data_IF_700059618591
#
_entry.id   IF_700059618591
#
_cell.length_a   1.000
_cell.length_b   1.000
_cell.length_c   1.000
_cell.angle_alpha   90.00
_cell.angle_beta   90.00
_cell.angle_gamma   90.00
#
_symmetry.space_group_name_H-M   'P 1'
#
loop_
_entity.id
_entity.type
_entity.pdbx_description
1 polymer ?
#
# COMPACT_ATOMS: atom_id res chain seq x y z
N UNK A 1 35.91 -4.40 48.53
CA UNK A 1 34.38 -3.96 47.98
C UNK A 1 34.39 -3.29 46.77
N UNK A 2 34.13 -3.65 45.89
CA UNK A 2 34.06 -2.91 44.79
C UNK A 2 33.13 -3.26 44.08
N UNK A 3 32.02 -1.66 44.70
CA UNK A 3 30.70 -1.83 43.96
C UNK A 3 30.76 -1.41 42.28
N UNK A 4 30.21 -2.35 41.59
CA UNK A 4 29.81 -2.33 40.05
C UNK A 4 28.57 -1.76 39.67
N UNK A 5 29.10 -0.04 39.32
CA UNK A 5 27.73 0.41 38.87
C UNK A 5 27.61 0.21 37.32
N UNK A 6 26.74 -0.84 37.02
CA UNK A 6 25.70 -1.12 35.90
C UNK A 6 25.22 0.32 35.12
N UNK A 7 25.98 0.52 34.11
CA UNK A 7 25.15 1.72 33.05
C UNK A 7 24.26 1.06 32.47
N UNK A 8 22.94 1.64 32.65
CA UNK A 8 21.75 1.53 31.71
C UNK A 8 21.70 2.58 30.81
N UNK A 9 22.29 2.08 29.74
CA UNK A 9 22.32 2.72 28.32
C UNK A 9 20.94 2.62 28.02
N UNK A 10 20.06 3.81 28.04
CA UNK A 10 19.21 4.24 27.43
C UNK A 10 19.03 4.46 25.83
N UNK A 11 18.60 3.12 25.06
CA UNK A 11 18.44 3.47 23.75
C UNK A 11 17.90 4.67 23.59
N UNK A 12 18.11 5.43 22.56
CA UNK A 12 17.04 6.85 21.94
C UNK A 12 15.42 6.25 21.96
N UNK A 13 14.92 7.16 22.73
CA UNK A 13 13.43 6.77 21.82
C UNK A 13 12.88 7.02 20.24
N UNK A 14 13.90 8.01 20.10
CA UNK A 14 13.89 8.12 18.44
C UNK A 14 13.98 7.06 17.24
N UNK A 15 15.01 5.99 17.98
CA UNK A 15 14.94 4.50 16.67
C UNK A 15 13.99 3.85 16.25
N UNK A 16 12.70 4.12 17.20
CA UNK A 16 11.33 3.32 16.82
C UNK A 16 10.57 3.72 15.97
N UNK A 17 10.75 5.62 15.88
CA UNK A 17 9.84 5.89 15.13
C UNK A 17 10.09 5.51 13.74
N UNK A 18 11.63 6.00 13.57
CA UNK A 18 12.43 5.95 12.43
C UNK A 18 12.14 4.43 11.56
N UNK A 19 11.95 3.18 12.33
CA UNK A 19 11.89 2.17 11.75
C UNK A 19 10.45 2.34 11.41
N UNK A 20 9.35 2.34 12.28
CA UNK A 20 7.87 2.21 12.04
C UNK A 20 8.07 2.91 10.66
N UNK A 21 8.46 4.34 10.42
CA UNK A 21 8.55 5.21 9.01
C UNK A 21 8.74 4.43 8.30
N UNK A 22 10.18 3.70 7.95
CA UNK A 22 10.62 3.06 7.09
C UNK A 22 10.12 1.60 6.48
N UNK A 23 9.19 1.08 8.14
CA UNK A 23 8.39 0.01 7.87
C UNK A 23 7.32 0.27 6.76
N UNK A 24 6.35 1.30 6.62
CA UNK A 24 5.50 1.79 6.00
C UNK A 24 5.71 2.32 4.92
N UNK A 25 6.87 2.52 4.49
CA UNK A 25 7.59 3.32 2.89
C UNK A 25 8.15 2.60 2.23
N UNK A 26 8.33 1.77 2.58
CA UNK A 26 8.86 0.24 2.05
C UNK A 26 7.84 -0.47 1.08
N UNK A 27 9.05 -0.56 -0.19
CA UNK A 27 8.14 -1.03 -1.30
C UNK A 27 7.38 -2.30 -1.11
N UNK A 28 6.51 -3.01 -1.36
CA UNK A 28 5.37 -3.76 -1.71
C UNK A 28 4.93 -4.56 -2.59
N UNK A 29 5.50 -5.31 -3.39
CA UNK A 29 5.65 -6.03 -4.28
C UNK A 29 5.64 -7.48 -4.37
N UNK A 30 5.35 -8.26 -5.76
CA UNK A 30 4.78 -9.18 -6.27
C UNK A 30 5.57 -9.49 -7.46
N UNK A 31 5.88 -11.00 -7.34
CA UNK A 31 6.54 -11.21 -8.31
C UNK A 31 8.33 -11.40 -8.19
N UNK A 32 9.03 -12.11 -9.75
CA UNK A 32 10.10 -11.85 -9.30
C UNK A 32 10.59 -10.92 -9.37
N UNK A 33 11.78 -10.48 -8.55
CA UNK A 33 12.79 -9.46 -8.61
C UNK A 33 13.58 -9.16 -10.09
N UNK A 34 13.83 -10.16 -11.13
CA UNK A 34 14.16 -10.71 -12.49
C UNK A 34 13.39 -10.17 -13.32
N UNK A 35 12.13 -10.50 -12.92
CA UNK A 35 10.74 -10.01 -13.93
C UNK A 35 11.04 -9.23 -15.12
N UNK A 36 10.94 -9.30 -16.24
CA UNK A 36 11.10 -8.11 -17.73
C UNK A 36 10.43 -7.09 -17.14
N UNK A 37 8.92 -7.04 -16.79
CA UNK A 37 8.24 -5.70 -16.92
C UNK A 37 8.12 -5.74 -15.32
N UNK A 38 8.14 -4.53 -14.86
CA UNK A 38 8.10 -3.42 -13.89
C UNK A 38 6.65 -2.78 -13.91
N UNK A 39 6.32 -2.72 -12.92
CA UNK A 39 4.99 -2.03 -12.80
C UNK A 39 4.57 -1.97 -11.30
N UNK A 40 4.56 -0.24 -11.48
CA UNK A 40 3.93 -0.07 -9.75
C UNK A 40 2.24 1.17 -10.05
N UNK A 41 1.23 0.51 -9.32
CA UNK A 41 0.11 0.94 -8.85
C UNK A 41 0.12 1.50 -8.31
N UNK A 42 -0.09 2.96 -8.49
CA UNK A 42 -1.11 4.13 -7.70
C UNK A 42 -2.13 3.92 -7.51
N UNK A 43 -2.83 3.52 -6.19
CA UNK A 43 -4.25 3.41 -6.14
C UNK A 43 -4.51 3.93 -4.59
N UNK A 44 -6.04 4.19 -4.78
CA UNK A 44 -6.63 4.54 -3.48
C UNK A 44 -7.79 3.20 -2.60
N UNK A 45 -7.27 3.37 -1.48
CA UNK A 45 -8.78 2.56 -0.86
C UNK A 45 -9.47 2.67 -1.28
N UNK A 46 -10.49 4.20 -1.09
CA UNK A 46 -11.44 4.76 -1.46
C UNK A 46 -11.78 5.14 -3.13
N UNK A 47 -11.13 4.23 -3.29
CA UNK A 47 -11.09 4.50 -4.85
C UNK A 47 -12.01 3.82 -5.68
N UNK A 48 -13.65 4.04 -6.50
CA UNK A 48 -14.02 2.48 -6.69
C UNK A 48 -13.77 1.72 -8.17
N UNK A 49 -12.92 2.42 -9.03
CA UNK A 49 -12.15 2.12 -9.79
C UNK A 49 -10.75 1.59 -9.44
N UNK A 50 -10.18 1.43 -8.50
CA UNK A 50 -9.21 0.67 -8.01
C UNK A 50 -9.71 -0.43 -7.54
N UNK A 51 -11.51 0.06 -6.74
CA UNK A 51 -11.80 -1.49 -6.33
C UNK A 51 -12.48 -2.36 -7.10
N UNK A 52 -12.44 -1.72 -8.78
CA UNK A 52 -13.10 -2.20 -9.61
C UNK A 52 -12.01 -3.39 -10.21
N UNK A 53 -10.64 -2.92 -10.29
CA UNK A 53 -9.82 -3.70 -11.03
C UNK A 53 -9.32 -4.49 -10.56
N UNK A 54 -8.98 -4.66 -8.47
CA UNK A 54 -9.21 -5.69 -8.18
C UNK A 54 -9.59 -6.68 -8.10
N UNK A 55 -10.92 -6.27 -7.94
CA UNK A 55 -11.97 -6.95 -8.33
C UNK A 55 -11.98 -7.84 -9.15
N UNK A 56 -11.61 -7.41 -10.26
CA UNK A 56 -12.16 -8.03 -11.95
C UNK A 56 -10.98 -8.56 -12.50
N UNK A 57 -9.97 -7.59 -12.30
CA UNK A 57 -9.08 -7.42 -13.22
C UNK A 57 -7.51 -8.32 -12.72
N UNK A 58 -6.93 -7.72 -11.49
CA UNK A 58 -5.90 -8.20 -11.04
C UNK A 58 -5.67 -9.07 -10.74
N UNK A 59 -6.95 -10.82 -10.19
CA UNK A 59 -7.03 -11.69 -10.55
C UNK A 59 -5.80 -12.73 -11.45
N UNK A 60 -6.24 -11.80 -12.66
CA UNK A 60 -5.69 -12.72 -13.59
C UNK A 60 -4.50 -11.94 -14.36
N UNK A 61 -4.21 -10.82 -13.92
CA UNK A 61 -2.76 -10.13 -13.58
C UNK A 61 -1.39 -10.71 -12.31
N UNK A 62 -2.79 -11.06 -12.27
CA UNK A 62 -1.83 -12.23 -10.82
C UNK A 62 -1.54 -13.19 -11.45
N UNK A 63 -2.36 -14.05 -11.93
CA UNK A 63 -2.58 -15.37 -12.09
C UNK A 63 -1.42 -15.75 -13.57
N UNK A 64 -1.81 -14.81 -14.80
CA UNK A 64 -1.05 -14.92 -15.76
C UNK A 64 0.03 -14.11 -15.86
N UNK A 65 0.59 -13.18 -15.38
CA UNK A 65 1.69 -12.61 -15.59
C UNK A 65 2.56 -12.03 -14.31
N UNK A 66 2.46 -11.93 -13.12
CA UNK A 66 2.75 -12.16 -11.96
C UNK A 66 3.59 -13.16 -11.13
N UNK A 67 2.57 -14.08 -11.33
CA UNK A 67 2.71 -15.83 -10.91
C UNK A 67 3.64 -16.01 -11.72
N UNK A 68 3.52 -15.91 -13.08
CA UNK A 68 4.08 -16.51 -14.57
C UNK A 68 5.87 -16.23 -14.51
N UNK A 69 5.89 -14.53 -13.72
CA UNK A 69 7.31 -13.99 -13.69
C UNK A 69 7.52 -12.93 -14.55
N UNK A 70 6.66 -12.53 -15.36
CA UNK A 70 6.37 -11.63 -16.29
C UNK A 70 6.42 -10.22 -15.92
N UNK A 71 5.83 -9.98 -14.90
CA UNK A 71 5.61 -8.97 -14.35
C UNK A 71 5.93 -8.39 -12.88
N UNK A 72 6.77 -8.02 -12.21
CA UNK A 72 6.73 -7.89 -10.79
C UNK A 72 6.24 -6.31 -10.72
N UNK A 73 4.96 -6.54 -10.02
CA UNK A 73 3.98 -5.71 -9.45
C UNK A 73 3.69 -5.02 -8.28
N UNK A 74 4.56 -3.59 -8.25
CA UNK A 74 4.57 -2.94 -6.80
C UNK A 74 2.64 -2.13 -6.65
N UNK A 75 2.74 -1.82 -5.34
CA UNK A 75 1.31 -1.04 -4.79
C UNK A 75 1.91 -0.19 -3.65
N UNK A 76 1.46 1.62 -4.71
CA UNK A 76 2.15 2.25 -3.99
C UNK A 76 0.80 2.78 -3.59
N UNK A 77 0.75 3.79 -1.90
CA UNK A 77 -0.41 4.37 -1.99
C UNK A 77 -0.40 5.49 -2.77
N UNK A 78 -1.31 5.95 -2.97
CA UNK A 78 -1.81 7.76 -3.22
C UNK A 78 -3.57 8.13 -3.05
N UNK A 79 -3.12 7.68 -1.35
CA UNK A 79 -4.69 8.19 -1.47
C UNK A 79 -5.35 9.80 -1.11
N UNK A 80 -6.84 9.35 -1.72
CA UNK A 80 -7.78 10.91 -2.37
C UNK A 80 -8.23 11.40 -0.87
N UNK A 81 -8.15 11.18 -0.07
CA UNK A 81 -9.12 11.07 1.26
C UNK A 81 -8.35 10.91 2.71
N UNK A 82 -9.02 11.44 3.74
CA UNK A 82 -8.46 10.87 4.91
C UNK A 82 -8.33 9.56 5.24
N UNK A 83 -9.38 9.18 4.79
CA UNK A 83 -10.28 7.45 5.02
C UNK A 83 -9.42 6.87 4.28
N UNK A 84 -9.12 6.72 2.99
CA UNK A 84 -8.01 6.40 2.13
C UNK A 84 -6.61 6.11 2.21
N UNK A 85 -6.43 7.48 3.39
CA UNK A 85 -4.83 7.47 4.18
C UNK A 85 -4.82 6.51 5.06
N UNK A 86 -6.00 6.50 5.95
CA UNK A 86 -6.19 5.48 7.21
C UNK A 86 -6.36 4.46 6.67
N UNK A 87 -6.47 3.44 5.33
CA UNK A 87 -6.76 2.31 5.35
C UNK A 87 -5.45 2.07 4.80
N UNK A 88 -4.76 2.88 4.24
CA UNK A 88 -3.46 2.64 3.86
C UNK A 88 -2.47 2.43 4.98
N UNK A 89 -2.24 3.54 6.00
CA UNK A 89 -1.83 2.86 7.38
C UNK A 89 -2.00 1.46 7.80
N UNK A 90 -2.95 1.69 8.09
CA UNK A 90 -3.53 0.33 8.47
C UNK A 90 -2.63 -1.32 7.64
N UNK A 91 -2.97 -0.98 6.25
CA UNK A 91 -2.39 -2.00 5.72
C UNK A 91 -1.16 -2.24 5.69
N UNK A 92 -0.30 -1.36 5.37
CA UNK A 92 1.31 -0.79 5.64
C UNK A 92 2.17 -1.15 6.50
N UNK A 93 1.61 -0.91 8.42
CA UNK A 93 1.74 -1.14 8.79
C UNK A 93 1.89 -2.83 9.88
N UNK A 94 1.02 -3.54 8.86
CA UNK A 94 0.36 -4.75 9.17
C UNK A 94 1.80 -5.99 8.67
N UNK A 95 2.48 -7.34 9.00
CA UNK A 95 3.60 -7.50 9.01
C UNK A 95 3.18 -7.95 7.34
N UNK A 96 4.54 -7.72 6.57
CA UNK A 96 4.15 -7.81 5.15
C UNK A 96 3.56 -9.03 4.31
N UNK A 97 4.06 -9.94 5.09
CA UNK A 97 2.64 -11.04 4.39
C UNK A 97 1.28 -11.03 4.91
N UNK A 98 1.10 -10.06 5.45
CA UNK A 98 -0.54 -9.42 5.43
C UNK A 98 -1.11 -8.08 4.82
N UNK A 99 0.50 -7.28 4.24
CA UNK A 99 -0.48 -6.24 3.33
C UNK A 99 -1.11 -6.32 2.31
N UNK A 100 -1.11 -7.56 1.36
CA UNK A 100 -1.87 -7.95 0.33
C UNK A 100 -3.13 -8.50 0.20
N UNK A 101 -3.63 -9.37 1.66
CA UNK A 101 -4.78 -9.72 2.02
C UNK A 101 -5.42 -8.98 2.71
N UNK A 102 -4.74 -7.58 3.46
CA UNK A 102 -5.78 -6.17 3.94
C UNK A 102 -5.87 -5.42 2.50
N UNK A 103 -4.96 -5.36 1.55
CA UNK A 103 -5.60 -4.52 0.37
C UNK A 103 -6.80 -5.01 -0.18
N UNK A 104 -6.78 -6.68 0.01
CA UNK A 104 -7.81 -7.40 -1.62
C UNK A 104 -9.25 -7.23 -0.58
N UNK A 105 -8.84 -7.56 0.93
CA UNK A 105 -10.06 -7.19 1.85
C UNK A 105 -11.20 -6.01 1.71
N UNK A 106 -9.75 -5.04 1.70
CA UNK A 106 -10.37 -3.35 1.97
C UNK A 106 -11.22 -2.94 0.83
N UNK A 107 -10.63 -3.48 -0.09
CA UNK A 107 -10.65 -3.05 -2.32
C UNK A 107 -12.12 -3.87 -2.18
N UNK A 108 -12.10 -5.33 -1.69
CA UNK A 108 -13.65 -6.22 -2.11
C UNK A 108 -14.98 -5.37 -1.78
N UNK A 109 -15.09 -4.55 -0.90
CA UNK A 109 -16.10 -3.82 -0.45
C UNK A 109 -16.13 -2.64 0.28
N UNK A 110 -15.51 -1.79 -0.37
CA UNK A 110 -15.15 -0.11 -0.10
C UNK A 110 -16.51 0.44 1.01
N UNK A 111 -17.44 -0.15 0.85
CA UNK A 111 -18.66 0.76 1.27
C UNK A 111 -18.84 0.09 2.42
N UNK A 112 -18.40 -1.37 3.17
CA UNK A 112 -18.90 -1.73 4.26
C UNK A 112 -17.25 -1.20 5.49
N UNK A 113 -16.51 -0.55 4.92
CA UNK A 113 -16.16 0.43 6.04
C UNK A 113 -15.75 2.13 5.57
N UNK A 114 -15.81 2.41 3.94
CA UNK A 114 -15.37 3.61 4.58
C UNK A 114 -16.42 4.32 3.52
N UNK A 115 -18.07 3.69 3.85
CA UNK A 115 -18.84 4.31 3.65
C UNK A 115 -20.35 4.25 4.39
N UNK A 116 -19.67 3.98 5.97
CA UNK A 116 -20.30 4.04 7.08
C UNK A 116 -20.47 5.22 7.91
N UNK A 117 -21.15 5.46 8.96
CA UNK A 117 -21.25 6.42 9.76
C UNK A 117 -19.87 6.53 10.99
N UNK A 118 -19.68 5.51 10.99
CA UNK A 118 -17.78 5.17 11.68
C UNK A 118 -16.86 4.53 10.94
N UNK A 119 -16.19 5.28 10.08
CA UNK A 119 -15.32 4.49 9.24
C UNK A 119 -14.03 4.17 10.12
N UNK A 120 -13.79 4.64 11.29
CA UNK A 120 -12.81 4.35 12.07
C UNK A 120 -13.28 3.40 13.19
N UNK A 121 -14.17 2.67 13.26
CA UNK A 121 -14.83 1.86 14.38
C UNK A 121 -14.71 0.33 12.97
N UNK A 122 -15.07 0.75 12.00
CA UNK A 122 -14.33 -0.20 11.01
C UNK A 122 -13.51 -0.76 10.75
N UNK A 123 -12.38 0.06 10.22
CA UNK A 123 -11.23 -0.04 10.34
C UNK A 123 -10.59 -0.61 11.55
N UNK A 124 -10.90 -0.45 12.67
CA UNK A 124 -10.55 -0.79 14.04
C UNK A 124 -10.64 -2.43 14.19
N UNK A 125 -11.99 -2.78 13.58
CA UNK A 125 -12.47 -4.01 13.72
C UNK A 125 -11.53 -5.07 12.44
N UNK A 126 -11.57 -4.75 11.55
CA UNK A 126 -10.34 -5.49 10.59
C UNK A 126 -9.33 -5.47 10.78
N UNK A 127 -8.56 -4.16 11.81
CA UNK A 127 -7.25 -4.38 12.33
C UNK A 127 -7.37 -5.40 13.16
N UNK A 128 -7.99 -5.46 14.19
CA UNK A 128 -8.27 -6.95 15.26
C UNK A 128 -8.47 -8.48 14.21
N UNK A 129 -9.01 -8.24 13.97
CA UNK A 129 -9.00 -9.49 12.73
C UNK A 129 -7.63 -9.52 11.91
N UNK A 130 -6.84 -9.16 12.02
CA UNK A 130 -5.80 -8.86 11.39
C UNK A 130 -4.52 -8.93 12.37
N UNK A 131 -4.83 -8.91 13.93
CA UNK A 131 -4.47 -9.47 14.66
C UNK A 131 -3.52 -8.52 15.59
N UNK A 132 -3.87 -6.80 15.26
CA UNK A 132 -3.43 -6.07 15.84
C UNK A 132 -4.34 -5.01 16.84
N UNK A 133 -3.66 -5.21 18.12
CA UNK A 133 -4.27 -4.60 19.52
C UNK A 133 -5.22 -3.21 18.82
N UNK A 134 -6.59 -3.09 19.97
CA UNK A 134 -7.43 -1.39 19.76
C UNK A 134 -6.01 -0.78 20.14
N UNK A 135 -5.04 -0.51 21.06
CA UNK A 135 -3.95 0.51 21.75
C UNK A 135 -2.90 0.29 20.15
N UNK A 136 -2.66 -0.68 19.87
CA UNK A 136 -1.74 -0.47 18.42
C UNK A 136 -2.37 0.21 17.15
N UNK A 137 -4.07 0.16 17.38
CA UNK A 137 -4.36 0.64 16.04
C UNK A 137 -4.70 2.06 15.68
N UNK A 138 -4.92 2.23 17.37
CA UNK A 138 -5.39 4.05 17.77
C UNK A 138 -3.79 4.53 17.94
N UNK A 139 -2.74 4.31 18.18
CA UNK A 139 -1.63 4.95 17.97
C UNK A 139 -1.09 5.00 16.87
N UNK A 140 -1.51 4.32 15.81
CA UNK A 140 -1.32 4.37 14.15
C UNK A 140 -2.02 4.96 13.92
N UNK A 141 -3.44 5.47 13.84
CA UNK A 141 -4.01 6.24 13.46
C UNK A 141 -3.89 7.93 14.17
N UNK A 142 -3.13 7.66 14.73
CA UNK A 142 -2.53 9.03 15.60
C UNK A 142 -1.63 9.42 15.18
N UNK A 143 -0.77 8.51 14.48
CA UNK A 143 1.19 8.38 14.12
C UNK A 143 1.13 9.32 13.35
N UNK A 144 1.37 10.58 13.78
CA UNK A 144 1.60 11.77 12.31
C UNK A 144 2.67 11.51 11.47
N UNK A 145 3.88 10.92 11.73
CA UNK A 145 5.00 10.68 10.88
C UNK A 145 4.66 9.57 10.16
N UNK A 146 4.12 8.43 10.24
CA UNK A 146 3.65 7.44 9.48
C UNK A 146 2.69 7.99 8.49
N UNK A 147 2.11 9.22 8.72
CA UNK A 147 0.21 9.47 8.00
C UNK A 147 1.35 10.13 6.75
N UNK A 148 2.42 11.37 7.68
CA UNK A 148 2.76 12.28 6.71
C UNK A 148 3.55 11.58 5.83
N UNK A 149 4.49 10.16 5.96
CA UNK A 149 5.30 9.69 5.17
C UNK A 149 4.59 8.94 3.87
N UNK A 150 3.35 8.72 4.40
CA UNK A 150 2.45 7.82 2.96
C UNK A 150 1.56 9.40 2.27
N UNK A 151 1.72 10.18 2.61
CA UNK A 151 1.37 11.68 1.80
C UNK A 151 2.45 11.77 0.86
N UNK A 152 3.52 11.81 1.90
CA UNK A 152 5.09 12.75 0.47
C UNK A 152 4.80 11.17 -0.17
N UNK A 153 4.72 9.62 -0.48
CA UNK A 153 5.03 8.94 -1.27
C UNK A 153 4.00 9.06 -2.48
N UNK A 154 2.38 9.71 -1.78
CA UNK A 154 1.94 10.37 -3.11
C UNK A 154 2.45 11.28 -3.83
N UNK A 155 2.98 12.59 -2.75
CA UNK A 155 3.05 14.04 -3.40
C UNK A 155 4.58 13.14 -4.56
N UNK A 156 5.08 12.94 -4.31
CA UNK A 156 6.31 12.05 -5.23
C UNK A 156 5.67 11.61 -6.22
N UNK A 157 5.10 10.86 -6.34
CA UNK A 157 4.25 10.08 -7.39
C UNK A 157 4.10 11.22 -8.08
N UNK A 158 2.89 12.12 -7.53
CA UNK A 158 2.36 13.47 -8.70
C UNK A 158 3.43 14.06 -9.03
N UNK A 159 4.33 13.89 -8.44
CA UNK A 159 5.52 15.19 -8.91
C UNK A 159 5.93 15.08 -10.14
N UNK A 160 6.48 13.40 -9.81
CA UNK A 160 7.11 12.47 -10.97
C UNK A 160 6.37 12.30 -11.86
N UNK A 161 5.51 12.12 -11.73
CA UNK A 161 4.57 11.36 -13.24
C UNK A 161 3.45 12.35 -13.27
N UNK A 162 2.93 13.28 -12.92
CA UNK A 162 1.95 14.05 -12.82
C UNK A 162 0.60 13.28 -13.16
N UNK A 163 0.40 12.00 -12.12
CA UNK A 163 -0.71 11.23 -11.92
C UNK A 163 -1.23 12.03 -11.03
N UNK A 164 -2.26 12.28 -12.00
CA UNK A 164 -3.98 13.03 -11.17
C UNK A 164 -5.26 12.07 -10.30
N UNK A 165 -5.23 10.96 -11.24
CA UNK A 165 -6.43 9.63 -10.92
C UNK A 165 -5.55 8.74 -10.65
N UNK A 166 -6.62 7.44 -9.65
CA UNK A 166 -6.56 6.27 -9.72
C UNK A 166 -7.06 5.58 -10.34
N UNK A 167 -7.11 4.04 -10.25
CA UNK A 167 -5.95 3.73 -10.51
C UNK A 167 -4.79 4.26 -11.84
N UNK A 168 -3.82 4.12 -11.35
CA UNK A 168 -2.56 4.32 -12.31
C UNK A 168 -1.66 4.01 -12.38
N UNK A 169 -0.71 2.95 -13.34
CA UNK A 169 0.24 1.97 -13.48
C UNK A 169 1.42 2.99 -14.45
N UNK A 170 2.59 2.82 -13.36
CA UNK A 170 3.85 3.27 -14.24
C UNK A 170 4.49 2.30 -14.37
N UNK A 171 5.22 1.31 -16.12
CA UNK A 171 5.40 0.85 -16.86
C UNK A 171 6.70 0.80 -16.53
N UNK A 172 7.22 -0.14 -16.59
CA UNK A 172 9.27 0.47 -16.40
C UNK A 172 9.98 1.47 -16.20
N UNK A 173 9.16 2.43 -15.18
CA UNK A 173 9.51 3.88 -14.77
C UNK A 173 9.34 4.88 -15.97
N UNK A 174 8.24 4.55 -17.12
CA UNK A 174 8.51 5.39 -18.23
C UNK A 174 7.17 5.94 -18.91
N UNK A 175 6.27 4.81 -18.90
CA UNK A 175 5.05 4.92 -19.18
C UNK A 175 4.04 5.05 -18.18
N UNK A 176 3.09 6.15 -18.49
CA UNK A 176 1.81 5.95 -17.42
C UNK A 176 0.48 5.63 -18.01
N UNK A 177 -0.19 4.08 -17.76
CA UNK A 177 -1.38 4.12 -17.90
C UNK A 177 -2.02 4.35 -16.88
N UNK A 178 -3.73 5.03 -17.20
CA UNK A 178 -4.74 5.96 -16.36
C UNK A 178 -5.82 5.21 -16.47
N UNK A 179 -6.28 4.58 -15.43
CA UNK A 179 -7.67 4.06 -15.08
C UNK A 179 -7.60 2.61 -15.15
N UNK A 180 -9.36 2.10 -14.80
CA UNK A 180 -9.37 0.73 -14.40
C UNK A 180 -9.29 0.15 -16.05
N UNK A 181 -8.77 -0.81 -16.31
CA UNK A 181 -8.98 -1.51 -17.65
C UNK A 181 -9.38 -3.01 -17.29
N UNK A 182 -9.61 -3.69 -18.73
CA UNK A 182 -9.80 -5.24 -18.95
C UNK A 182 -8.37 -5.74 -18.56
N UNK A 183 -8.47 -7.21 -18.38
CA UNK A 183 -6.78 -7.94 -18.51
C UNK A 183 -6.30 -8.05 -19.72
N UNK A 184 -6.95 -7.48 -21.18
CA UNK A 184 -6.86 -7.87 -22.17
C UNK A 184 -6.17 -6.51 -22.58
N UNK A 185 -6.64 -5.46 -22.37
CA UNK A 185 -5.70 -4.00 -22.69
C UNK A 185 -4.90 -4.01 -21.87
N UNK A 186 -5.26 -4.13 -20.46
CA UNK A 186 -3.59 -4.06 -19.50
C UNK A 186 -2.29 -4.83 -19.96
N UNK A 187 -2.76 -5.69 -20.65
CA UNK A 187 -1.43 -6.97 -21.30
C UNK A 187 -0.73 -6.45 -21.87
N UNK A 188 -1.65 -6.11 -22.97
CA UNK A 188 -1.81 -5.53 -24.67
C UNK A 188 -0.60 -4.20 -24.42
N UNK A 189 -1.14 -3.00 -23.16
CA UNK A 189 -0.29 -1.80 -22.70
C UNK A 189 0.89 -1.91 -22.53
N UNK A 190 0.92 -2.89 -21.04
CA UNK A 190 2.25 -3.33 -20.71
C UNK A 190 3.80 -3.69 -21.74
N UNK A 191 2.87 -4.64 -22.73
CA UNK A 191 3.48 -5.60 -23.72
C UNK A 191 4.55 -4.35 -24.55
N UNK A 192 3.36 -3.48 -25.17
CA UNK A 192 3.46 -2.26 -25.86
C UNK A 192 4.47 -1.46 -25.55
N UNK A 193 4.80 -1.61 -24.19
CA UNK A 193 5.95 -0.27 -23.49
C UNK A 193 7.27 -0.78 -23.17
N UNK A 194 7.72 -2.35 -23.31
CA UNK A 194 8.86 -2.52 -23.77
C UNK A 194 9.94 -2.68 -25.08
N UNK A 195 8.98 -1.94 -25.84
CA UNK A 195 10.01 -1.76 -27.41
C UNK A 195 9.95 -0.51 -27.48
#
# INVERSE_FOLDING_TARGET
MLGGVAAMTMMPLTARGDDDVAHVTAPRRLGKDNAPIKVVELFSMTCPHCASFHNKTFPDVKARLIDTGMVQFEMQPFPLDQIALRGHALARALPVKQYFPMVSLLLKDISRWAAVDDPFSALSRLARQAGMSAEKFEALMRNRQILEAIVEMRQAAYKTWDVKSTPSFIVNGKTVLSGAMSYEDFAAKINATDT
#
